data_IF_518742857033
#
_entry.id   IF_518742857033
#
_cell.length_a   1.000
_cell.length_b   1.000
_cell.length_c   1.000
_cell.angle_alpha   90.00
_cell.angle_beta   90.00
_cell.angle_gamma   90.00
#
_symmetry.space_group_name_H-M   'P 1'
#
loop_
_entity.id
_entity.type
_entity.pdbx_description
1 polymer ?
#
# COMPACT_ATOMS: atom_id res chain seq x y z
N UNK A 1 8.87 -10.74 -19.02
CA UNK A 1 8.19 -10.07 -17.84
C UNK A 1 7.91 -9.01 -17.38
N UNK A 2 7.00 -8.64 -17.39
CA UNK A 2 7.02 -7.02 -16.39
C UNK A 2 5.83 -7.58 -15.23
N UNK A 3 6.38 -7.48 -14.47
CA UNK A 3 5.92 -8.18 -13.08
C UNK A 3 5.60 -6.78 -11.88
N UNK A 4 4.15 -6.52 -11.57
CA UNK A 4 3.63 -5.30 -10.62
C UNK A 4 3.80 -6.64 -9.24
N UNK A 5 4.44 -5.72 -8.10
CA UNK A 5 4.76 -6.13 -6.72
C UNK A 5 4.54 -4.98 -6.06
N UNK A 6 3.64 -5.98 -5.33
CA UNK A 6 3.11 -4.55 -3.96
C UNK A 6 3.68 -5.01 -3.08
N UNK A 7 4.22 -3.42 -2.04
CA UNK A 7 5.05 -4.13 -0.59
C UNK A 7 4.67 -2.68 0.54
N UNK A 8 4.53 -3.19 1.35
CA UNK A 8 4.53 -2.38 2.78
C UNK A 8 3.19 -2.58 2.97
N UNK A 9 2.86 -1.41 4.24
CA UNK A 9 1.30 -1.34 4.73
C UNK A 9 0.65 -0.52 4.11
N UNK A 10 -0.06 -0.08 4.25
CA UNK A 10 -1.24 1.27 3.37
C UNK A 10 -1.83 1.83 5.19
N UNK A 11 -1.97 2.84 5.00
CA UNK A 11 -2.14 4.09 6.14
C UNK A 11 -3.77 4.80 6.24
N UNK A 12 -4.55 4.49 6.67
CA UNK A 12 -6.36 4.94 6.90
C UNK A 12 -6.10 5.69 7.74
N UNK A 13 -6.02 6.93 7.20
CA UNK A 13 -5.86 8.41 8.33
C UNK A 13 -7.03 8.57 9.15
N UNK A 14 -7.23 8.87 10.53
CA UNK A 14 -8.09 9.08 11.53
C UNK A 14 -8.33 10.33 11.20
N UNK A 15 -6.53 11.32 11.64
CA UNK A 15 -6.51 12.69 11.55
C UNK A 15 -5.61 12.93 10.62
N UNK A 16 -4.85 14.06 10.29
CA UNK A 16 -3.87 14.42 10.03
C UNK A 16 -2.13 13.92 10.41
N UNK A 17 -2.58 13.01 11.75
CA UNK A 17 -1.54 13.19 12.25
C UNK A 17 -1.46 11.36 12.81
N UNK A 18 -2.77 10.71 12.61
CA UNK A 18 -3.21 9.49 13.25
C UNK A 18 -3.71 8.96 11.78
N UNK A 19 -3.50 7.35 12.01
CA UNK A 19 -4.24 6.42 10.73
C UNK A 19 -3.79 4.67 11.41
N UNK A 20 -4.67 4.17 11.05
CA UNK A 20 -4.73 2.58 11.21
C UNK A 20 -3.77 2.48 10.37
N UNK A 21 -2.87 1.08 10.14
CA UNK A 21 -2.04 0.40 9.84
C UNK A 21 -1.83 -0.94 10.29
N UNK A 22 -1.42 -1.77 9.24
CA UNK A 22 -0.86 -2.90 9.58
C UNK A 22 0.54 -2.96 9.67
N UNK A 23 1.05 -4.07 10.35
CA UNK A 23 2.73 -4.09 11.40
C UNK A 23 3.49 -4.29 9.94
N UNK A 24 3.16 -4.35 8.82
CA UNK A 24 4.28 -4.90 7.89
C UNK A 24 5.86 -4.72 7.29
N UNK A 25 6.62 -4.99 7.31
CA UNK A 25 8.14 -4.22 7.30
C UNK A 25 8.10 -4.04 6.11
N UNK A 26 7.69 -4.31 4.90
CA UNK A 26 7.54 -4.19 3.44
C UNK A 26 9.24 -5.25 2.79
N UNK A 27 10.02 -6.11 3.74
CA UNK A 27 10.85 -6.81 3.41
C UNK A 27 10.32 -8.02 2.67
N UNK A 28 9.91 -8.57 2.65
CA UNK A 28 9.28 -9.79 1.84
C UNK A 28 9.08 -9.19 -0.35
N UNK A 29 8.00 -7.88 -0.07
CA UNK A 29 7.86 -7.67 -1.15
C UNK A 29 9.25 -6.98 -1.88
N UNK A 30 10.09 -6.41 -1.44
CA UNK A 30 11.11 -5.63 -1.69
C UNK A 30 11.87 -7.00 -2.00
N UNK A 31 12.61 -8.06 -1.02
CA UNK A 31 13.15 -8.78 -2.08
C UNK A 31 13.07 -9.84 -2.99
N UNK A 32 11.36 -9.84 -3.03
CA UNK A 32 10.59 -10.29 -4.10
C UNK A 32 11.02 -9.43 -5.49
N UNK A 33 11.08 -8.12 -5.44
CA UNK A 33 11.52 -7.47 -6.39
C UNK A 33 12.88 -7.34 -6.76
N UNK A 34 13.87 -7.92 -5.51
CA UNK A 34 15.11 -7.83 -6.33
C UNK A 34 15.57 -9.37 -6.51
N UNK A 35 14.90 -10.26 -6.28
CA UNK A 35 14.82 -11.72 -7.24
C UNK A 35 14.07 -11.69 -8.24
N UNK A 36 13.14 -10.94 -8.93
CA UNK A 36 12.56 -10.91 -10.24
C UNK A 36 13.58 -10.01 -10.95
N UNK A 37 13.95 -8.82 -10.67
CA UNK A 37 15.31 -7.88 -11.57
C UNK A 37 16.50 -9.22 -11.88
N UNK A 38 17.05 -9.56 -10.90
CA UNK A 38 17.98 -11.09 -10.91
C UNK A 38 17.73 -11.87 -11.73
N UNK A 39 16.56 -12.19 -11.82
CA UNK A 39 15.71 -12.60 -13.51
C UNK A 39 15.76 -12.12 -14.64
N UNK A 40 15.87 -11.03 -14.66
CA UNK A 40 15.87 -10.19 -15.93
C UNK A 40 14.11 -9.67 -16.30
N UNK A 41 13.69 -9.43 -15.45
CA UNK A 41 12.31 -9.23 -15.42
C UNK A 41 12.18 -7.77 -15.32
N UNK A 42 11.27 -6.79 -15.90
CA UNK A 42 10.82 -5.67 -15.54
C UNK A 42 10.17 -5.56 -14.57
N UNK A 43 10.37 -4.96 -13.43
CA UNK A 43 9.40 -4.42 -11.90
C UNK A 43 9.13 -3.35 -11.77
N UNK A 44 7.51 -3.17 -11.38
CA UNK A 44 6.94 -1.93 -11.22
C UNK A 44 6.22 -2.38 -9.73
N UNK A 45 7.43 -1.53 -8.81
CA UNK A 45 7.18 -1.50 -7.79
C UNK A 45 6.25 -0.21 -6.53
N UNK A 46 5.02 -0.62 -6.63
CA UNK A 46 4.22 0.04 -6.06
C UNK A 46 4.37 -0.06 -4.21
N UNK A 47 4.62 0.94 -3.64
CA UNK A 47 4.84 0.24 -2.05
C UNK A 47 4.49 1.62 -1.33
N UNK A 48 3.73 0.95 -0.06
CA UNK A 48 3.60 1.31 1.14
C UNK A 48 4.78 2.00 1.74
N UNK A 49 4.91 3.44 3.25
CA UNK A 49 5.36 3.47 3.94
C UNK A 49 6.21 2.49 4.83
N UNK A 50 7.37 2.12 4.24
CA UNK A 50 8.41 1.67 4.58
C UNK A 50 10.21 2.16 4.46
N UNK A 51 10.92 2.09 5.77
CA UNK A 51 12.52 2.58 5.65
C UNK A 51 13.52 1.60 4.75
N UNK A 52 13.06 0.75 4.00
CA UNK A 52 13.87 0.05 3.09
C UNK A 52 13.96 0.68 1.70
N UNK A 53 15.70 0.73 1.57
CA UNK A 53 15.74 1.16 -0.20
C UNK A 53 15.36 0.49 -1.18
N UNK A 54 14.46 0.72 -2.20
CA UNK A 54 13.98 0.07 -3.28
C UNK A 54 14.96 -0.84 -3.99
N UNK A 55 15.09 -1.73 -4.76
CA UNK A 55 15.90 -2.70 -5.41
C UNK A 55 16.47 -1.75 -6.61
N UNK A 56 17.80 -1.59 -7.02
CA UNK A 56 17.99 -0.76 -8.11
C UNK A 56 17.53 -1.30 -9.48
N UNK A 57 16.90 -0.53 -10.07
CA UNK A 57 16.23 -0.84 -11.43
C UNK A 57 14.55 -1.02 -11.37
N UNK A 58 14.34 -0.90 -10.00
CA UNK A 58 12.65 -1.35 -9.93
C UNK A 58 12.23 -0.17 -10.67
N UNK A 59 10.99 0.47 -11.14
CA UNK A 59 10.33 1.67 -11.07
C UNK A 59 9.35 1.49 -10.02
N UNK A 60 9.85 2.77 -9.04
CA UNK A 60 8.96 2.76 -7.70
C UNK A 60 8.15 3.85 -7.76
N UNK A 61 6.75 3.35 -7.21
CA UNK A 61 5.64 4.06 -7.39
C UNK A 61 5.03 4.24 -5.15
N UNK A 62 5.28 5.49 -5.03
CA UNK A 62 4.81 5.86 -3.51
C UNK A 62 3.92 5.65 -3.13
N UNK A 63 3.24 4.41 -2.65
CA UNK A 63 1.63 5.17 -1.86
C UNK A 63 1.12 5.46 -0.38
N UNK A 64 0.19 5.67 0.12
CA UNK A 64 0.27 5.65 1.57
C UNK A 64 -1.02 4.65 1.95
N UNK A 65 -2.06 5.18 1.18
CA UNK A 65 -3.87 4.52 1.40
C UNK A 65 -4.13 3.06 0.69
N UNK A 66 -4.64 2.52 0.86
CA UNK A 66 -5.52 1.65 0.19
C UNK A 66 -5.55 2.14 -1.21
N UNK A 67 -6.96 3.14 -1.64
CA UNK A 67 -6.99 3.94 -2.84
C UNK A 67 -5.84 4.20 -3.40
N UNK A 68 -4.86 4.87 -3.04
CA UNK A 68 -3.79 5.18 -3.65
C UNK A 68 -3.32 3.42 -4.56
N UNK A 69 -3.19 3.19 -3.33
CA UNK A 69 -2.51 1.33 -3.91
C UNK A 69 -3.33 0.72 -5.01
N UNK A 70 -4.86 0.77 -4.78
CA UNK A 70 -5.82 0.30 -5.69
C UNK A 70 -5.32 1.47 -7.06
N UNK A 71 -5.72 2.80 -7.08
CA UNK A 71 -5.13 3.10 -8.69
C UNK A 71 -3.87 2.85 -8.91
N UNK A 72 -3.07 3.00 -8.40
CA UNK A 72 -1.70 2.55 -9.23
C UNK A 72 -1.89 0.83 -9.34
N UNK A 73 -2.09 0.27 -9.06
CA UNK A 73 -2.65 -1.03 -9.20
C UNK A 73 -3.30 -1.50 -10.52
N UNK A 74 -4.79 -0.77 -11.15
CA UNK A 74 -5.37 -0.74 -11.92
C UNK A 74 -4.83 0.15 -12.95
N UNK A 75 -4.25 1.38 -12.99
CA UNK A 75 -3.34 2.11 -13.53
C UNK A 75 -1.95 1.43 -14.23
N UNK A 76 -1.68 0.37 -13.67
CA UNK A 76 -0.02 -0.27 -14.07
C UNK A 76 -0.22 -1.64 -14.52
N UNK A 77 -1.48 -2.73 -14.13
CA UNK A 77 -1.49 -3.84 -14.32
C UNK A 77 -1.81 -4.57 -15.40
N UNK A 78 -2.41 -3.57 -16.56
CA UNK A 78 -2.96 -3.69 -17.88
C UNK A 78 -1.66 -3.70 -18.63
N UNK A 79 -0.44 -3.13 -18.64
CA UNK A 79 0.98 -3.22 -19.04
C UNK A 79 2.24 -3.99 -18.41
N UNK A 80 1.27 -4.79 -17.55
CA UNK A 80 2.34 -6.18 -16.76
C UNK A 80 1.75 -7.58 -17.08
N UNK A 81 2.14 -8.82 -17.30
CA UNK A 81 2.03 -9.85 -17.39
C UNK A 81 1.69 -10.60 -15.95
N UNK A 82 2.16 -9.96 -14.70
CA UNK A 82 1.63 -10.68 -13.73
C UNK A 82 1.53 -9.97 -12.32
N UNK A 83 0.86 -10.50 -11.28
CA UNK A 83 1.05 -8.95 -9.83
C UNK A 83 1.50 -10.62 -8.99
N UNK A 84 2.44 -10.20 -8.10
CA UNK A 84 2.88 -10.13 -6.78
C UNK A 84 2.72 -9.72 -5.46
N UNK A 85 1.50 -9.99 -5.08
CA UNK A 85 0.21 -8.92 -4.03
C UNK A 85 1.15 -9.49 -2.55
N UNK A 86 2.04 -8.13 -2.35
CA UNK A 86 2.56 -8.75 -0.97
C UNK A 86 2.46 -7.39 0.15
N UNK A 87 1.60 -6.37 -0.72
CA UNK A 87 1.61 -5.23 0.49
C UNK A 87 0.54 -5.74 1.53
N UNK A 88 1.00 -5.22 2.79
CA UNK A 88 -0.27 -5.05 3.65
C UNK A 88 -1.34 -3.91 4.21
N UNK A 89 -2.30 -4.64 2.89
CA UNK A 89 -3.55 -3.55 2.67
C UNK A 89 -4.64 -3.57 4.13
N UNK A 90 -5.09 -2.68 4.75
CA UNK A 90 -6.20 -2.12 5.39
C UNK A 90 -7.35 -2.66 4.52
N UNK A 91 -7.84 -3.62 5.42
CA UNK A 91 -9.39 -3.96 5.22
C UNK A 91 -10.34 -3.15 5.63
N UNK A 92 -10.25 -2.14 6.41
CA UNK A 92 -10.79 -0.99 7.02
C UNK A 92 -10.52 0.18 7.07
N UNK A 93 -11.65 1.73 6.97
CA UNK A 93 -10.96 2.77 7.42
C UNK A 93 -11.70 3.50 7.80
N UNK A 94 -11.44 4.53 8.47
CA UNK A 94 -12.07 5.48 9.87
C UNK A 94 -13.26 5.96 8.59
N UNK A 95 -14.54 5.93 8.97
CA UNK A 95 -15.85 6.60 7.94
C UNK A 95 -15.65 7.70 7.73
N UNK A 96 -15.11 8.52 8.93
CA UNK A 96 -14.82 9.99 8.50
C UNK A 96 -13.66 10.43 8.90
N UNK A 97 -12.70 10.40 8.14
CA UNK A 97 -11.62 11.72 8.37
C UNK A 97 -11.43 12.77 9.26
N UNK A 98 -11.26 13.18 10.26
CA UNK A 98 -11.20 14.88 11.03
C UNK A 98 -10.00 15.28 10.29
N UNK A 99 -10.46 16.58 9.78
CA UNK A 99 -9.47 17.50 9.31
C UNK A 99 -8.61 18.40 10.22
N UNK A 100 -7.39 18.33 10.67
CA UNK A 100 -6.65 18.70 11.71
C UNK A 100 -6.34 17.79 12.96
N UNK A 101 -5.59 17.64 13.78
CA UNK A 101 -5.34 17.20 14.64
C UNK A 101 -6.36 16.86 15.88
N UNK A 102 -6.97 15.70 16.16
CA UNK A 102 -7.95 15.84 17.33
C UNK A 102 -7.36 15.79 18.63
N UNK A 103 -8.52 17.01 18.86
CA UNK A 103 -7.05 17.57 20.40
C UNK A 103 -7.95 16.42 21.34
N UNK A 104 -6.79 16.42 23.01
CA UNK A 104 -7.03 15.08 23.87
C UNK A 104 -8.20 16.41 24.64
N UNK A 105 -9.72 15.45 25.00
CA UNK A 105 -11.08 15.80 25.76
C UNK A 105 -10.56 15.12 26.99
N UNK A 106 -10.07 14.19 27.18
CA UNK A 106 -10.65 13.59 28.38
C UNK A 106 -11.32 12.19 28.18
N UNK A 107 -11.74 12.19 26.98
CA UNK A 107 -12.82 11.30 26.85
C UNK A 107 -11.95 9.99 25.75
N UNK A 108 -12.88 8.90 25.70
CA UNK A 108 -12.19 8.02 24.85
C UNK A 108 -12.46 8.31 23.45
N UNK A 109 -11.69 8.33 22.60
CA UNK A 109 -12.17 8.26 20.69
C UNK A 109 -12.64 6.96 20.52
N UNK A 110 -13.76 7.24 19.75
CA UNK A 110 -14.67 5.97 19.24
C UNK A 110 -14.45 5.89 17.62
N UNK A 111 -14.11 5.27 16.90
CA UNK A 111 -14.34 5.54 15.56
C UNK A 111 -14.79 4.49 15.18
N UNK A 112 -16.11 4.78 14.08
CA UNK A 112 -16.43 3.98 12.77
C UNK A 112 -15.83 3.83 12.23
N UNK A 113 -15.66 2.54 11.59
CA UNK A 113 -14.86 2.02 10.55
C UNK A 113 -15.85 1.71 8.70
N UNK A 114 -15.75 1.48 7.99
CA UNK A 114 -15.91 1.49 6.66
C UNK A 114 -14.79 0.55 5.28
N UNK A 115 -15.59 -0.91 5.37
CA UNK A 115 -14.62 -1.57 4.22
C UNK A 115 -13.46 -0.68 3.02
N UNK A 116 -12.47 -1.02 2.48
CA UNK A 116 -11.33 -0.43 1.67
C UNK A 116 -12.09 -1.32 0.49
N UNK A 117 -11.52 -0.54 -0.55
CA UNK A 117 -11.88 -1.23 -1.45
C UNK A 117 -10.99 -2.88 -1.62
N UNK A 118 -11.55 -3.88 -2.27
CA UNK A 118 -10.62 -5.21 -2.60
C UNK A 118 -9.75 -5.07 -4.06
N UNK A 119 -8.50 -4.13 -3.57
CA UNK A 119 -7.43 -3.85 -4.47
C UNK A 119 -6.73 -4.82 -5.43
N UNK A 120 -7.23 -6.83 -5.18
CA UNK A 120 -7.26 -7.85 -6.39
C UNK A 120 -8.56 -8.09 -7.19
N UNK A 121 -9.64 -7.73 -6.03
CA UNK A 121 -11.05 -8.40 -6.99
C UNK A 121 -10.86 -7.11 -8.42
N UNK A 122 -10.14 -6.17 -8.45
CA UNK A 122 -10.46 -5.04 -9.63
C UNK A 122 -9.56 -5.01 -10.17
N UNK A 123 -8.22 -6.12 -10.37
CA UNK A 123 -7.12 -6.63 -11.60
C UNK A 123 -7.53 -7.82 -12.41
N UNK A 124 -8.54 -8.26 -12.49
CA UNK A 124 -9.35 -9.33 -13.10
C UNK A 124 -9.07 -10.93 -13.00
#
# INVERSE_FOLDING_TARGET
MRILITAGPTREYIDDVRFLSNASSGRMGYALAEAALRAGHEVELVTGPVELAPPAGCRVHRIETTDQLRESCVRLFPECDGVIATAAVCDYRPKQRVSGKITKTGQPIVLELTETSDVLAELG
#
